data_IF_462828290412
#
_entry.id   IF_462828290412
#
_cell.length_a   1.000
_cell.length_b   1.000
_cell.length_c   1.000
_cell.angle_alpha   90.00
_cell.angle_beta   90.00
_cell.angle_gamma   90.00
#
_symmetry.space_group_name_H-M   'P 1'
#
loop_
_entity.id
_entity.type
_entity.pdbx_description
1 polymer ?
#
# COMPACT_ATOMS: atom_id res chain seq x y z
N UNK A 1 -16.11 -19.62 13.73
CA UNK A 1 -15.07 -19.23 14.27
C UNK A 1 -14.71 -19.24 15.67
N UNK A 2 -15.40 -19.30 17.13
CA UNK A 2 -14.98 -20.01 18.18
C UNK A 2 -14.80 -21.19 18.26
N UNK A 3 -15.08 -22.43 17.10
CA UNK A 3 -15.07 -23.93 17.15
C UNK A 3 -13.36 -23.99 16.73
N UNK A 4 -13.06 -23.06 15.90
CA UNK A 4 -11.45 -23.06 15.39
C UNK A 4 -10.74 -23.00 16.55
N UNK A 5 -10.90 -21.42 16.95
CA UNK A 5 -10.27 -20.85 18.14
C UNK A 5 -10.12 -22.22 19.27
N UNK A 6 -11.14 -22.70 19.67
CA UNK A 6 -11.18 -23.72 20.65
C UNK A 6 -10.27 -24.89 20.39
N UNK A 7 -9.83 -25.01 18.92
CA UNK A 7 -8.61 -25.97 18.88
C UNK A 7 -7.49 -25.82 19.00
N UNK A 8 -7.54 -24.21 19.13
CA UNK A 8 -6.06 -23.95 19.73
C UNK A 8 -5.43 -24.63 21.41
N UNK A 9 -3.94 -24.93 21.49
CA UNK A 9 -3.33 -25.34 22.54
C UNK A 9 -3.03 -24.05 23.22
N UNK A 10 -2.99 -24.11 23.97
CA UNK A 10 -2.30 -22.94 25.45
C UNK A 10 -0.97 -22.87 25.38
N UNK A 11 -0.77 -24.35 25.22
CA UNK A 11 1.00 -24.19 24.93
C UNK A 11 1.59 -23.20 24.32
N UNK A 12 2.92 -22.36 23.96
CA UNK A 12 3.68 -21.67 23.42
C UNK A 12 3.80 -22.69 22.24
N UNK A 13 3.65 -22.37 20.94
CA UNK A 13 4.27 -23.20 19.81
C UNK A 13 5.65 -23.06 19.27
N UNK A 14 6.19 -23.60 19.02
CA UNK A 14 7.73 -23.74 18.30
C UNK A 14 8.15 -22.16 18.19
N UNK A 15 8.94 -21.84 18.08
CA UNK A 15 9.84 -20.54 17.48
C UNK A 15 10.52 -21.48 16.05
N UNK A 16 9.46 -21.01 15.27
CA UNK A 16 10.43 -21.95 13.73
C UNK A 16 10.96 -20.66 13.33
N UNK A 17 11.35 -19.85 13.58
CA UNK A 17 12.38 -18.40 12.98
C UNK A 17 13.65 -18.80 13.54
N UNK A 18 14.93 -19.38 12.75
CA UNK A 18 15.91 -19.69 12.77
C UNK A 18 16.88 -17.95 12.76
N UNK A 19 16.50 -17.73 10.86
CA UNK A 19 16.46 -16.80 10.45
C UNK A 19 15.86 -16.05 10.16
N UNK A 20 15.72 -14.11 10.43
CA UNK A 20 14.49 -13.03 9.46
C UNK A 20 15.38 -13.05 8.13
N UNK A 21 16.12 -14.04 7.76
CA UNK A 21 16.07 -13.46 5.62
C UNK A 21 15.79 -14.63 5.23
N UNK A 22 14.88 -15.77 6.31
CA UNK A 22 14.04 -17.47 5.42
C UNK A 22 12.66 -16.75 4.92
N UNK A 23 12.31 -17.10 3.66
CA UNK A 23 11.10 -16.96 3.22
C UNK A 23 10.00 -17.17 3.80
N UNK A 24 9.03 -16.26 4.41
CA UNK A 24 7.77 -15.81 4.10
C UNK A 24 6.63 -16.33 3.60
N UNK A 25 7.20 -15.77 2.45
CA UNK A 25 5.81 -15.78 1.30
C UNK A 25 7.00 -15.47 0.06
N UNK A 26 5.62 -16.60 -1.02
CA UNK A 26 5.96 -16.20 -2.45
C UNK A 26 5.25 -15.02 -3.32
N UNK A 27 4.87 -14.63 -3.89
CA UNK A 27 4.32 -14.26 -4.52
C UNK A 27 4.15 -13.82 -6.00
N UNK A 28 3.39 -14.40 -7.04
CA UNK A 28 3.41 -14.73 -8.49
C UNK A 28 3.48 -13.37 -9.22
N UNK A 29 4.01 -13.15 -9.66
CA UNK A 29 3.72 -11.76 -10.93
C UNK A 29 3.50 -12.19 -12.62
N UNK A 30 2.78 -11.42 -13.09
CA UNK A 30 2.83 -11.92 -14.34
C UNK A 30 3.90 -11.76 -15.41
N UNK A 31 4.66 -10.80 -15.37
CA UNK A 31 5.99 -11.01 -15.90
C UNK A 31 5.12 -10.64 -17.93
N UNK A 32 6.03 -9.77 -18.51
CA UNK A 32 5.71 -9.47 -20.09
C UNK A 32 6.54 -10.72 -21.02
N UNK A 33 6.79 -11.73 -20.02
CA UNK A 33 7.56 -13.08 -20.93
C UNK A 33 6.82 -13.98 -20.77
N UNK A 34 5.44 -13.83 -20.13
CA UNK A 34 4.67 -15.22 -20.57
C UNK A 34 4.07 -16.09 -19.55
N UNK A 35 5.50 -16.55 -18.63
CA UNK A 35 5.72 -17.57 -17.31
C UNK A 35 5.39 -16.81 -16.02
N UNK A 36 4.40 -16.79 -15.02
CA UNK A 36 4.73 -15.83 -14.12
C UNK A 36 5.65 -16.02 -13.05
N UNK A 37 6.57 -15.32 -12.59
CA UNK A 37 7.94 -15.15 -11.56
C UNK A 37 7.19 -15.91 -10.18
N UNK A 38 7.47 -16.34 -9.44
CA UNK A 38 7.44 -16.03 -8.01
C UNK A 38 8.58 -15.63 -7.43
N UNK A 39 8.26 -14.40 -6.30
CA UNK A 39 8.88 -13.23 -5.80
C UNK A 39 9.05 -13.43 -4.34
N UNK A 40 10.07 -14.09 -3.76
CA UNK A 40 10.04 -14.56 -2.95
C UNK A 40 10.56 -13.04 -1.44
N UNK A 41 9.61 -13.57 -0.43
CA UNK A 41 9.93 -12.10 0.43
C UNK A 41 10.49 -12.99 1.48
N UNK A 42 11.35 -12.21 2.49
CA UNK A 42 12.06 -12.81 3.86
C UNK A 42 11.21 -12.24 4.74
N UNK A 43 11.57 -12.98 6.46
CA UNK A 43 10.72 -12.38 6.79
C UNK A 43 11.37 -10.39 7.66
N UNK A 44 12.56 -10.69 7.17
CA UNK A 44 13.23 -9.25 7.58
C UNK A 44 12.57 -8.02 6.38
N UNK A 45 12.83 -8.50 5.45
CA UNK A 45 12.37 -7.65 4.49
C UNK A 45 10.73 -7.56 4.57
N UNK A 46 9.91 -8.19 5.03
CA UNK A 46 8.37 -8.02 5.30
C UNK A 46 8.15 -6.98 6.71
N UNK A 47 8.88 -7.30 7.54
CA UNK A 47 8.83 -6.89 8.72
C UNK A 47 9.32 -5.15 8.63
N UNK A 48 10.31 -4.81 7.69
CA UNK A 48 10.58 -3.98 7.77
C UNK A 48 9.70 -2.77 6.33
N UNK A 49 9.03 -3.62 5.53
CA UNK A 49 7.93 -3.01 5.04
C UNK A 49 6.83 -2.84 5.51
N UNK A 50 6.21 -3.61 6.41
CA UNK A 50 5.27 -3.51 7.04
C UNK A 50 5.31 -2.31 8.31
N UNK A 51 6.71 -1.91 9.00
CA UNK A 51 7.04 -0.69 9.61
C UNK A 51 7.21 0.30 8.61
N UNK A 52 7.31 0.28 7.25
CA UNK A 52 7.17 1.20 6.76
C UNK A 52 5.89 1.52 6.60
N UNK A 53 4.54 0.86 5.73
CA UNK A 53 3.53 1.32 5.82
C UNK A 53 2.56 1.81 6.76
N UNK A 54 3.38 1.35 8.34
CA UNK A 54 2.97 2.03 9.53
C UNK A 54 2.99 3.59 9.64
N UNK A 55 4.55 4.06 9.36
CA UNK A 55 4.63 4.98 9.19
C UNK A 55 4.50 6.32 8.43
N UNK A 56 4.35 5.58 6.99
CA UNK A 56 3.72 5.98 5.97
C UNK A 56 2.19 6.73 6.38
N UNK A 57 1.70 5.79 6.55
CA UNK A 57 -0.10 5.72 6.80
C UNK A 57 -0.56 5.96 7.85
N UNK A 58 0.52 6.30 8.84
CA UNK A 58 0.04 6.35 10.60
C UNK A 58 -1.26 5.92 11.37
N UNK A 59 -0.81 4.17 10.46
CA UNK A 59 -1.49 3.46 11.04
C UNK A 59 -1.07 3.40 12.91
N UNK A 60 -1.97 3.01 13.92
CA UNK A 60 -1.84 2.79 15.18
C UNK A 60 -2.85 1.74 15.64
N UNK A 61 -2.75 1.35 16.94
CA UNK A 61 -3.42 0.35 17.79
C UNK A 61 -5.10 0.86 17.55
N UNK A 62 -5.61 2.02 17.27
CA UNK A 62 -6.85 2.69 17.15
C UNK A 62 -7.33 2.40 15.70
N UNK A 63 -6.43 1.80 14.57
CA UNK A 63 -6.95 1.57 13.17
C UNK A 63 -7.78 0.78 13.03
N UNK A 64 -9.10 0.36 12.36
CA UNK A 64 -9.83 0.13 11.79
C UNK A 64 -10.00 -0.02 9.97
N UNK A 65 -8.76 -1.14 9.49
CA UNK A 65 -8.64 -1.39 8.33
C UNK A 65 -9.40 -2.19 7.31
N UNK A 66 -10.38 -1.67 6.60
CA UNK A 66 -11.46 -1.98 5.69
C UNK A 66 -10.29 -2.80 4.37
N UNK A 67 -10.84 -4.39 3.95
CA UNK A 67 -10.02 -4.69 3.08
C UNK A 67 -10.84 -4.92 1.60
N UNK A 68 -10.83 -3.41 1.13
CA UNK A 68 -10.93 -3.45 -0.40
C UNK A 68 -9.66 -3.45 -1.67
N UNK A 69 -8.92 -4.06 -0.99
CA UNK A 69 -7.66 -4.43 -1.72
C UNK A 69 -7.26 -6.07 -1.08
N UNK A 70 -7.34 -6.50 -2.53
CA UNK A 70 -7.28 -8.30 -2.29
C UNK A 70 -5.67 -8.78 -1.67
N UNK A 71 -5.71 -9.61 -0.47
CA UNK A 71 -4.23 -10.02 0.61
C UNK A 71 -3.12 -10.81 -0.52
N UNK A 72 -4.22 -11.26 -1.69
CA UNK A 72 -2.91 -12.16 -2.12
C UNK A 72 -1.80 -11.28 -3.44
N UNK A 73 -2.51 -9.60 -3.18
CA UNK A 73 -1.71 -8.80 -4.34
C UNK A 73 -0.66 -8.35 -3.30
N UNK A 74 0.44 -8.83 -3.27
CA UNK A 74 1.50 -8.69 -2.76
C UNK A 74 1.33 -8.38 -0.81
N UNK A 75 0.93 -9.70 -0.63
CA UNK A 75 0.27 -9.72 0.51
C UNK A 75 -0.69 -8.76 1.14
N UNK A 76 -1.51 -8.12 0.22
CA UNK A 76 -1.96 -7.05 0.21
C UNK A 76 -0.90 -6.06 1.18
N UNK A 77 -0.46 -5.43 -0.08
CA UNK A 77 0.96 -4.32 0.10
C UNK A 77 1.06 -4.32 1.47
N UNK A 78 1.44 -5.32 1.72
CA UNK A 78 2.12 -5.61 2.96
C UNK A 78 1.11 -5.33 4.87
N UNK A 79 0.46 -4.88 4.07
CA UNK A 79 -1.02 -4.33 5.52
C UNK A 79 -0.96 -5.44 5.77
N UNK A 80 -1.25 -6.91 5.33
CA UNK A 80 -1.59 -8.00 6.15
C UNK A 80 -0.39 -7.92 7.79
N UNK A 81 0.55 -7.32 7.41
CA UNK A 81 0.96 -7.62 8.31
C UNK A 81 1.27 -6.42 9.35
N UNK A 82 1.16 -4.92 8.84
CA UNK A 82 1.35 -3.68 9.14
C UNK A 82 0.23 -3.56 9.97
N UNK A 83 -0.83 -3.83 10.16
CA UNK A 83 -2.14 -3.82 10.62
C UNK A 83 -2.28 -4.81 11.69
N UNK A 84 -1.34 -5.92 11.78
CA UNK A 84 -1.40 -7.06 12.55
C UNK A 84 -0.43 -6.20 13.16
N UNK A 85 0.69 -5.58 13.20
CA UNK A 85 1.94 -5.15 13.91
C UNK A 85 1.63 -3.88 14.94
N UNK A 86 0.60 -3.24 14.61
CA UNK A 86 0.29 -2.42 15.48
C UNK A 86 -1.36 -2.70 16.28
N UNK A 87 -1.37 -3.93 15.97
CA UNK A 87 -2.58 -4.43 16.82
C UNK A 87 -4.13 -3.82 16.59
N UNK A 88 -4.51 -3.35 15.23
CA UNK A 88 -5.33 -2.70 14.18
C UNK A 88 -6.55 -3.62 14.04
N UNK A 89 -7.67 -3.23 13.86
CA UNK A 89 -8.81 -3.79 13.51
C UNK A 89 -8.95 -4.19 12.07
N UNK A 90 -8.99 -5.79 11.59
CA UNK A 90 -8.93 -5.97 10.46
C UNK A 90 -10.86 -6.07 9.67
N UNK A 91 -11.30 -5.42 9.31
CA UNK A 91 -12.78 -5.09 8.05
C UNK A 91 -12.77 -5.52 7.00
N UNK A 92 -13.34 -7.20 7.24
CA UNK A 92 -12.95 -8.19 5.77
C UNK A 92 -13.99 -7.73 5.25
N UNK A 93 -13.89 -7.27 3.80
CA UNK A 93 -14.77 -7.57 2.79
C UNK A 93 -14.55 -9.06 1.52
N UNK A 94 -15.18 -9.52 1.56
CA UNK A 94 -15.34 -10.68 0.21
C UNK A 94 -15.08 -10.31 -1.10
N UNK A 95 -15.64 -9.60 -1.47
CA UNK A 95 -15.48 -8.38 -2.67
C UNK A 95 -15.93 -7.23 -2.81
N UNK A 96 -15.66 -6.68 -3.83
CA UNK A 96 -15.46 -4.65 -3.66
C UNK A 96 -16.88 -4.61 -3.82
N UNK A 97 -17.64 -4.30 -3.31
CA UNK A 97 -18.79 -3.81 -2.95
C UNK A 97 -18.81 -2.21 -2.65
N UNK A 98 -19.02 -1.30 -3.33
CA UNK A 98 -19.49 0.13 -3.10
C UNK A 98 -20.16 0.11 -2.28
N UNK A 99 -21.51 -0.48 -2.66
CA UNK A 99 -22.51 0.17 -1.26
C UNK A 99 -22.45 -0.73 -0.23
N UNK A 100 -22.07 -1.69 -0.11
CA UNK A 100 -21.46 -2.35 1.17
C UNK A 100 -20.29 -1.43 1.60
N UNK A 101 -19.02 -1.16 1.35
CA UNK A 101 -17.97 -0.37 1.60
C UNK A 101 -18.57 0.95 2.36
N UNK A 102 -19.34 1.50 1.44
CA UNK A 102 -19.81 3.24 1.97
C UNK A 102 -20.60 2.37 3.08
N UNK A 103 -21.62 1.64 3.66
CA UNK A 103 -22.46 1.03 4.94
C UNK A 103 -21.37 0.78 5.95
N UNK A 104 -20.41 0.12 5.84
CA UNK A 104 -18.64 -0.28 6.28
C UNK A 104 -18.20 1.02 6.71
N UNK A 105 -18.24 2.36 6.36
CA UNK A 105 -17.75 3.68 6.24
C UNK A 105 -18.87 3.97 8.21
N UNK A 106 -19.81 3.69 7.47
CA UNK A 106 -20.97 4.26 8.50
C UNK A 106 -21.30 3.59 9.82
N UNK A 107 -20.65 2.34 9.72
CA UNK A 107 -21.30 1.09 11.02
C UNK A 107 -20.17 0.77 11.62
N UNK A 108 -18.51 1.22 11.25
CA UNK A 108 -17.50 -0.24 11.48
C UNK A 108 -16.40 1.27 11.82
N UNK A 109 -16.80 2.59 11.86
CA UNK A 109 -15.33 3.63 12.69
C UNK A 109 -13.99 3.22 11.17
N UNK A 110 -14.39 2.70 10.17
CA UNK A 110 -13.45 2.49 9.42
C UNK A 110 -12.45 3.77 9.25
N UNK A 111 -11.00 3.66 9.50
CA UNK A 111 -10.09 4.63 9.59
C UNK A 111 -9.07 4.60 8.16
N UNK A 112 -8.73 3.60 7.82
CA UNK A 112 -7.83 2.96 6.78
C UNK A 112 -8.39 2.28 6.03
N UNK A 113 -8.24 2.39 3.99
CA UNK A 113 -8.22 1.32 3.15
C UNK A 113 -7.60 1.50 2.51
N UNK A 114 -7.22 0.16 1.31
CA UNK A 114 -6.71 0.38 0.05
C UNK A 114 -6.93 -0.04 -1.12
N UNK A 115 -6.91 0.78 -2.25
CA UNK A 115 -7.15 0.86 -3.44
C UNK A 115 -6.70 1.45 -4.70
N UNK A 116 -6.84 0.13 -5.82
CA UNK A 116 -6.47 0.77 -7.12
C UNK A 116 -7.09 1.80 -7.52
N UNK A 117 -7.10 3.07 -8.06
CA UNK A 117 -7.75 3.68 -8.89
C UNK A 117 -9.31 3.57 -9.25
N UNK A 118 -9.86 1.95 -9.46
CA UNK A 118 -10.68 1.69 -10.34
C UNK A 118 -11.32 1.72 -8.97
N UNK A 119 -11.20 1.31 -7.81
CA UNK A 119 -12.17 0.69 -7.01
C UNK A 119 -12.10 2.33 -5.92
N UNK A 120 -11.31 3.54 -5.98
CA UNK A 120 -11.59 4.56 -5.27
C UNK A 120 -13.00 5.57 -7.17
N UNK A 121 -12.89 4.67 -7.82
CA UNK A 121 -13.42 5.22 -9.08
C UNK A 121 -15.11 4.71 -9.05
N UNK A 122 -14.80 3.37 -8.42
CA UNK A 122 -15.84 2.55 -8.15
C UNK A 122 -17.28 3.32 -7.15
N UNK A 123 -16.34 3.96 -6.30
CA UNK A 123 -16.71 4.20 -4.61
C UNK A 123 -17.44 5.83 -4.93
N UNK A 124 -16.71 6.82 -5.79
CA UNK A 124 -17.21 7.53 -6.19
C UNK A 124 -18.09 7.88 -7.08
N UNK A 125 -18.41 6.78 -7.80
CA UNK A 125 -19.64 6.79 -9.07
C UNK A 125 -21.37 5.84 -8.02
N UNK A 126 -20.91 5.42 -6.64
CA UNK A 126 -21.99 4.89 -6.10
C UNK A 126 -23.01 5.64 -5.95
N UNK A 127 -24.20 4.84 -5.76
CA UNK A 127 -25.09 6.08 -5.38
C UNK A 127 -25.62 6.58 -3.77
N UNK A 128 -24.79 5.37 -3.46
CA UNK A 128 -24.49 5.88 -1.42
C UNK A 128 -23.21 6.79 -1.38
N UNK A 129 -22.89 7.23 -2.67
CA UNK A 129 -21.47 8.11 -2.27
C UNK A 129 -22.07 9.32 -1.59
N UNK A 130 -21.74 10.02 -0.39
CA UNK A 130 -21.35 11.01 -0.19
C UNK A 130 -20.15 11.77 0.74
N UNK A 131 -20.00 12.88 1.18
CA UNK A 131 -19.03 13.23 2.07
C UNK A 131 -18.53 12.98 2.87
N UNK A 132 -18.00 12.61 3.82
CA UNK A 132 -18.06 11.54 5.07
C UNK A 132 -17.46 12.68 6.26
N UNK A 133 -18.23 11.94 7.08
CA UNK A 133 -18.31 13.00 8.63
C UNK A 133 -16.89 13.42 9.33
N UNK A 134 -16.05 11.74 8.97
CA UNK A 134 -14.49 11.85 9.25
C UNK A 134 -13.79 11.40 8.48
N UNK A 135 -12.38 12.04 8.44
CA UNK A 135 -11.49 11.67 7.06
C UNK A 135 -11.58 9.92 7.26
N UNK A 136 -11.07 9.59 6.35
CA UNK A 136 -10.90 8.19 5.87
C UNK A 136 -9.46 8.04 5.22
N UNK A 137 -8.63 7.91 5.92
CA UNK A 137 -6.82 7.51 4.93
C UNK A 137 -7.23 6.23 3.45
N UNK A 138 -7.04 6.96 2.64
CA UNK A 138 -7.11 6.14 1.27
C UNK A 138 -5.96 5.83 0.68
N UNK A 139 -5.30 4.78 0.88
CA UNK A 139 -4.02 4.51 -0.14
C UNK A 139 -4.65 3.88 -1.37
N UNK A 140 -3.90 4.98 -2.55
CA UNK A 140 -3.61 4.54 -3.80
C UNK A 140 -2.22 3.98 -4.53
N UNK A 141 -2.63 3.05 -5.02
CA UNK A 141 -1.49 2.11 -6.23
C UNK A 141 -2.07 1.55 -7.14
N UNK A 142 -0.78 0.79 -7.83
CA UNK A 142 -0.80 -0.11 -9.06
C UNK A 142 -0.95 0.25 -9.76
N UNK A 143 -1.98 1.48 -10.27
CA UNK A 143 -1.92 2.16 -11.79
C UNK A 143 -1.86 3.52 -11.15
N UNK A 144 -1.35 4.54 -12.20
CA UNK A 144 -0.89 6.01 -11.87
C UNK A 144 -2.34 6.52 -11.35
N UNK A 145 -2.87 6.95 -10.46
CA UNK A 145 -4.49 7.86 -9.81
C UNK A 145 -3.88 9.14 -11.22
N UNK A 146 -5.35 9.79 -11.39
CA UNK A 146 -5.53 10.94 -12.18
C UNK A 146 -5.92 12.18 -11.15
N UNK A 147 -5.34 13.83 -11.38
CA UNK A 147 -4.92 14.42 -10.45
C UNK A 147 -6.37 14.60 -9.79
N UNK A 148 -7.66 14.47 -10.74
CA UNK A 148 -8.82 15.13 -10.58
C UNK A 148 -9.47 13.71 -9.69
N UNK A 149 -9.06 12.15 -9.89
CA UNK A 149 -9.39 11.53 -8.94
C UNK A 149 -9.29 11.77 -7.22
N UNK A 150 -8.10 12.38 -7.38
CA UNK A 150 -7.04 13.03 -5.86
C UNK A 150 -7.93 14.00 -5.34
N UNK A 151 -8.20 14.82 -6.45
CA UNK A 151 -9.48 15.67 -5.79
C UNK A 151 -10.85 15.61 -5.39
N UNK A 152 -11.27 14.53 -6.21
CA UNK A 152 -12.28 14.47 -5.98
C UNK A 152 -12.87 13.61 -4.36
N UNK A 153 -11.56 12.52 -4.39
CA UNK A 153 -11.86 11.74 -3.05
C UNK A 153 -11.67 13.37 -1.52
N UNK A 154 -10.70 13.97 -2.02
CA UNK A 154 -10.83 14.92 -0.69
C UNK A 154 -12.14 15.80 -0.62
N UNK A 155 -12.87 16.49 -1.49
CA UNK A 155 -13.98 17.02 -1.72
C UNK A 155 -14.89 15.99 -0.88
N UNK A 156 -14.63 14.70 -0.91
CA UNK A 156 -15.60 13.29 -0.50
C UNK A 156 -15.13 13.48 1.35
N UNK A 157 -13.99 13.92 1.51
CA UNK A 157 -13.29 14.11 3.27
C UNK A 157 -12.63 12.62 3.48
N UNK A 158 -12.24 11.99 1.93
CA UNK A 158 -10.95 11.34 2.20
C UNK A 158 -10.13 11.75 2.29
N UNK A 159 -8.64 11.30 2.85
CA UNK A 159 -6.80 11.80 3.19
C UNK A 159 -6.54 10.34 2.09
N UNK A 160 -6.49 10.86 0.50
CA UNK A 160 -5.57 10.15 -0.39
C UNK A 160 -4.10 10.23 -0.31
N UNK A 161 -3.21 9.16 -0.48
CA UNK A 161 -1.75 9.18 -0.11
C UNK A 161 -2.10 8.46 -1.18
N UNK A 162 -0.73 8.62 -2.55
CA UNK A 162 -0.42 7.60 -3.22
C UNK A 162 0.93 7.15 -2.63
N UNK A 163 0.38 6.11 -3.37
CA UNK A 163 2.08 5.06 -3.00
C UNK A 163 2.33 4.28 -4.42
N UNK A 164 3.86 3.70 -4.33
CA UNK A 164 4.30 3.45 -5.89
C UNK A 164 5.09 1.94 -5.14
N UNK A 165 5.36 0.96 -5.88
CA UNK A 165 5.92 0.18 -5.63
C UNK A 165 5.77 -1.66 -6.78
N UNK A 166 6.16 -2.16 -6.45
CA UNK A 166 5.94 -3.78 -7.29
C UNK A 166 5.87 -4.66 -6.39
N UNK A 167 5.81 -6.08 -7.28
CA UNK A 167 5.70 -7.58 -6.14
C UNK A 167 6.93 -7.53 -5.98
N UNK A 168 7.91 -6.65 -6.50
CA UNK A 168 9.13 -7.37 -6.51
C UNK A 168 9.75 -6.32 -5.41
N UNK A 169 8.98 -5.52 -4.73
CA UNK A 169 9.49 -4.71 -3.59
C UNK A 169 8.59 -4.74 -2.26
N UNK A 170 8.10 -6.35 -2.56
CA UNK A 170 7.37 -5.91 -1.40
C UNK A 170 5.78 -5.96 -1.07
N UNK A 171 5.31 -4.74 -2.34
CA UNK A 171 4.09 -3.91 -2.79
C UNK A 171 5.02 -2.57 -2.75
N UNK A 172 4.95 -1.44 -2.53
CA UNK A 172 4.51 -0.16 -2.01
C UNK A 172 5.84 0.08 -1.06
N UNK A 173 7.17 0.85 -1.81
CA UNK A 173 8.50 1.35 -1.38
C UNK A 173 8.96 3.16 -1.46
N UNK A 174 7.68 3.49 -2.19
CA UNK A 174 7.54 4.59 -2.41
C UNK A 174 6.49 5.41 -2.09
N UNK A 175 6.17 6.99 -1.37
CA UNK A 175 5.02 7.64 -1.21
C UNK A 175 5.15 9.13 -1.57
N UNK A 176 3.77 10.10 -1.72
CA UNK A 176 3.83 10.64 -2.31
C UNK A 176 3.78 11.70 -0.87
N UNK A 177 4.21 11.81 0.03
CA UNK A 177 3.97 13.04 1.12
C UNK A 177 3.11 14.34 0.74
N UNK A 178 2.09 14.40 1.74
CA UNK A 178 1.57 15.72 1.87
C UNK A 178 3.09 16.84 2.25
N UNK A 179 3.47 17.75 1.82
CA UNK A 179 4.18 18.72 1.93
C UNK A 179 3.45 20.38 2.33
N UNK A 180 3.84 20.68 3.53
CA UNK A 180 2.90 21.56 4.15
C UNK A 180 2.88 23.16 3.65
N UNK A 181 3.99 23.56 2.74
CA UNK A 181 4.05 24.42 1.54
C UNK A 181 2.77 24.25 0.35
N UNK A 182 2.31 23.24 0.27
CA UNK A 182 1.52 22.82 -1.10
C UNK A 182 0.11 23.22 -0.17
N UNK A 183 -0.28 23.54 0.90
CA UNK A 183 -1.50 23.89 1.39
C UNK A 183 -1.77 25.49 0.79
N UNK A 184 -0.56 26.43 0.10
CA UNK A 184 -0.82 27.38 -0.17
C UNK A 184 -1.30 27.41 -1.79
N UNK A 185 -1.17 26.26 -2.18
CA UNK A 185 -1.19 25.84 -3.84
C UNK A 185 -3.12 25.51 -4.03
N UNK A 186 -3.19 26.31 -5.38
CA UNK A 186 -4.36 25.97 -5.89
C UNK A 186 -4.89 24.22 -5.76
N UNK A 187 -5.85 23.90 -5.58
CA UNK A 187 -6.15 22.94 -6.00
C UNK A 187 -5.65 21.95 -7.10
N UNK A 188 -6.07 22.20 -8.00
CA UNK A 188 -5.47 21.54 -8.92
C UNK A 188 -4.39 20.98 -9.07
N UNK A 189 -3.56 22.19 -8.68
CA UNK A 189 -2.11 22.29 -8.55
C UNK A 189 -1.34 20.94 -7.21
N UNK A 190 -1.86 21.25 -6.20
CA UNK A 190 -2.26 19.91 -5.50
C UNK A 190 -2.61 18.93 -5.53
N UNK A 191 -3.34 18.44 -6.55
CA UNK A 191 -3.68 17.12 -7.11
C UNK A 191 -2.80 16.72 -8.15
N UNK A 192 -2.13 17.71 -9.07
CA UNK A 192 -0.63 17.71 -9.76
C UNK A 192 0.55 17.23 -8.88
N UNK A 193 0.54 17.59 -8.27
CA UNK A 193 1.81 17.00 -6.76
C UNK A 193 1.57 15.84 -6.60
N UNK A 194 0.44 15.35 -5.94
CA UNK A 194 -0.01 14.23 -4.85
C UNK A 194 -0.11 13.18 -6.30
N UNK A 195 -0.29 13.43 -7.32
CA UNK A 195 -0.37 12.02 -8.49
C UNK A 195 0.84 11.65 -8.74
N UNK A 196 2.58 12.48 -8.16
CA UNK A 196 3.42 12.12 -8.81
C UNK A 196 3.56 10.74 -7.67
N UNK A 197 4.53 9.73 -8.18
CA UNK A 197 4.97 8.65 -7.41
C UNK A 197 5.76 8.60 -6.26
N UNK A 198 6.66 9.98 -6.09
CA UNK A 198 7.06 10.60 -4.96
C UNK A 198 8.70 9.73 -4.21
N UNK A 199 8.57 9.59 -3.24
CA UNK A 199 10.17 9.55 -2.73
C UNK A 199 9.83 8.19 -1.76
N UNK A 200 11.14 7.73 -1.48
CA UNK A 200 11.34 6.35 -0.99
C UNK A 200 10.65 6.62 0.55
N UNK A 201 10.12 5.28 1.15
CA UNK A 201 9.83 5.28 2.28
C UNK A 201 11.03 5.75 3.54
N UNK A 202 11.02 5.69 4.23
CA UNK A 202 11.89 6.41 5.68
C UNK A 202 12.31 4.78 6.17
N UNK A 203 11.81 3.66 5.61
CA UNK A 203 12.57 2.30 6.04
C UNK A 203 13.57 1.91 4.65
N UNK A 204 13.18 2.45 3.50
CA UNK A 204 13.97 1.95 2.40
C UNK A 204 15.01 2.99 1.75
N UNK A 205 16.08 2.48 0.92
CA UNK A 205 16.90 3.19 0.03
C UNK A 205 16.48 4.04 -1.01
N UNK A 206 17.34 5.28 -1.02
CA UNK A 206 16.96 6.45 -2.70
C UNK A 206 16.49 5.66 -3.59
N UNK A 207 15.27 5.76 -4.11
CA UNK A 207 15.59 5.33 -5.88
C UNK A 207 16.25 6.13 -6.72
N UNK A 208 16.56 5.76 -7.64
CA UNK A 208 17.60 5.90 -8.32
C UNK A 208 16.98 6.19 -9.86
N UNK A 209 17.22 7.28 -11.01
CA UNK A 209 17.04 7.23 -12.34
C UNK A 209 18.13 7.23 -13.05
N UNK A 210 18.60 6.18 -13.98
CA UNK A 210 19.83 5.96 -13.96
C UNK A 210 19.43 5.57 -16.03
N UNK A 211 20.79 5.51 -16.54
CA UNK A 211 20.91 5.90 -17.97
C UNK A 211 20.72 4.48 -18.20
N UNK A 212 21.08 4.19 -19.82
CA UNK A 212 21.34 2.61 -20.25
C UNK A 212 22.83 2.58 -19.70
N UNK A 213 23.47 2.85 -19.32
CA UNK A 213 24.99 2.54 -18.69
C UNK A 213 24.59 2.47 -16.96
N UNK A 214 23.58 2.77 -16.79
CA UNK A 214 23.16 2.30 -14.89
C UNK A 214 23.70 3.73 -14.17
N UNK A 215 24.37 4.93 -15.10
CA UNK A 215 24.51 6.54 -14.25
C UNK A 215 23.68 6.74 -13.94
N UNK A 216 23.52 7.57 -12.45
CA UNK A 216 22.58 8.32 -12.24
C UNK A 216 21.84 9.59 -13.32
N UNK A 217 20.84 10.08 -13.84
CA UNK A 217 20.53 11.03 -14.47
C UNK A 217 20.51 12.67 -13.33
N UNK A 218 20.55 13.82 -14.26
CA UNK A 218 20.41 14.52 -13.45
C UNK A 218 19.05 14.95 -12.82
N UNK A 219 19.08 15.13 -11.33
CA UNK A 219 17.66 15.40 -10.77
C UNK A 219 16.67 16.84 -11.35
N UNK A 220 17.00 16.33 -12.43
CA UNK A 220 15.89 18.19 -13.32
C UNK A 220 14.38 18.06 -13.33
N UNK A 221 14.21 16.91 -12.87
CA UNK A 221 12.38 16.41 -13.23
C UNK A 221 12.14 16.58 -14.89
N UNK A 222 13.09 16.18 -15.59
CA UNK A 222 12.99 16.21 -17.02
C UNK A 222 13.86 14.94 -17.44
N UNK A 223 14.62 14.71 -17.36
CA UNK A 223 16.02 13.88 -18.24
C UNK A 223 15.16 12.15 -18.00
N UNK A 224 14.75 11.64 -18.58
CA UNK A 224 14.27 10.21 -18.29
C UNK A 224 15.25 9.02 -18.35
N UNK A 225 14.70 8.14 -17.80
CA UNK A 225 15.78 6.87 -17.20
C UNK A 225 14.92 5.60 -16.88
N UNK A 226 15.81 4.80 -16.63
CA UNK A 226 14.80 3.71 -15.98
C UNK A 226 15.06 3.62 -14.02
N UNK A 227 14.12 3.49 -13.66
CA UNK A 227 14.00 3.11 -12.16
C UNK A 227 14.71 2.16 -11.35
N UNK A 228 15.22 2.61 -10.41
CA UNK A 228 15.81 1.01 -9.89
C UNK A 228 15.98 1.29 -8.51
N UNK A 229 15.43 0.21 -7.85
CA UNK A 229 15.82 0.16 -6.14
C UNK A 229 16.95 -0.61 -5.85
N UNK A 230 17.31 -1.00 -4.34
CA UNK A 230 17.61 -1.57 -4.01
C UNK A 230 17.23 -1.49 -2.60
N UNK A 231 17.56 -2.41 -1.37
CA UNK A 231 17.57 -2.10 -0.04
C UNK A 231 17.11 -3.38 0.17
N UNK A 232 16.68 -2.97 2.33
CA UNK A 232 15.91 -4.50 2.43
C UNK A 232 14.60 -5.12 2.11
N UNK A 233 14.12 -4.28 1.14
CA UNK A 233 12.49 -3.94 0.96
C UNK A 233 12.38 -3.91 -0.52
N UNK A 234 13.54 -4.97 -0.94
CA UNK A 234 14.06 -5.79 -2.44
C UNK A 234 13.57 -7.29 -2.46
N UNK A 235 13.44 -7.71 -3.07
CA UNK A 235 13.07 -9.47 -2.74
C UNK A 235 14.51 -10.18 -2.97
N UNK A 236 14.00 -11.40 -2.22
CA UNK A 236 15.45 -12.20 -1.84
C UNK A 236 15.75 -12.60 -4.08
N UNK A 237 14.97 -12.89 -4.61
CA UNK A 237 14.97 -13.38 -5.34
C UNK A 237 13.64 -13.54 -6.20
N UNK A 238 14.00 -14.16 -7.48
CA UNK A 238 12.42 -15.33 -7.99
C UNK A 238 12.83 -16.91 -7.40
N UNK A 239 11.59 -17.16 -7.02
CA UNK A 239 11.33 -18.62 -7.21
C UNK A 239 11.79 -19.59 -8.38
N UNK A 240 12.83 -20.51 -8.21
CA UNK A 240 12.76 -21.62 -9.59
C UNK A 240 12.03 -22.74 -9.79
#
# INVERSE_FOLDING_TARGET
YETFIATGSPEPGPNLLVDEEEPISINYTSGTTGRPKGVVYTHRGTYLNALGETLETGLTSDSSFLWTLPMFHCNGWCFTWAVTAVGGTHVCLRTVDPERIWQLFADEDISHYNGAPTVHTMLLNSSSAHKLDQPITATIAGAPPSPTLLGQLRDYNFHPIHLYGLTETYGPIAISPWQSEWEQKPLAEQATLLARQGQSYRTADLMRVVDEKTQDVPQDGETMGEVVMHGNNVMQGYFD
#
